data_IF_941080088434
#
_entry.id   IF_941080088434
#
_cell.length_a   1.000
_cell.length_b   1.000
_cell.length_c   1.000
_cell.angle_alpha   90.00
_cell.angle_beta   90.00
_cell.angle_gamma   90.00
#
_symmetry.space_group_name_H-M   'P 1'
#
loop_
_entity.id
_entity.type
_entity.pdbx_description
1 polymer ?
#
# COMPACT_ATOMS: atom_id res chain seq x y z
N UNK A 1 6.86 29.52 -10.83
CA UNK A 1 6.27 28.40 -10.92
C UNK A 1 6.46 26.93 -11.19
N UNK A 2 7.62 26.11 -10.08
CA UNK A 2 7.51 24.76 -10.39
C UNK A 2 6.46 24.13 -10.58
N UNK A 3 6.40 23.21 -11.86
CA UNK A 3 5.26 21.99 -12.13
C UNK A 3 5.29 21.39 -10.93
N UNK A 4 3.61 20.85 -11.34
CA UNK A 4 3.19 20.21 -9.81
C UNK A 4 3.94 18.96 -9.41
N UNK A 5 4.30 18.38 -10.26
CA UNK A 5 5.78 17.38 -10.41
C UNK A 5 6.78 17.55 -9.27
N UNK A 6 7.55 18.81 -9.32
CA UNK A 6 8.24 18.95 -8.94
C UNK A 6 7.67 19.99 -7.40
N UNK A 7 6.63 19.86 -7.15
CA UNK A 7 6.18 20.56 -5.21
C UNK A 7 5.62 19.41 -4.94
N UNK A 8 5.38 18.33 -5.62
CA UNK A 8 4.91 16.94 -4.95
C UNK A 8 6.07 16.25 -4.82
N UNK A 9 7.34 16.39 -5.38
CA UNK A 9 8.92 15.91 -4.97
C UNK A 9 9.33 16.59 -3.96
N UNK A 10 9.32 18.27 -3.69
CA UNK A 10 9.78 18.80 -2.96
C UNK A 10 8.85 18.07 -1.61
N UNK A 11 7.50 17.96 -1.73
CA UNK A 11 6.85 17.72 -0.68
C UNK A 11 7.54 16.34 -0.20
N UNK A 12 7.67 15.13 -0.93
CA UNK A 12 8.40 13.82 -0.71
C UNK A 12 9.34 14.04 0.03
N UNK A 13 10.54 14.63 -0.33
CA UNK A 13 11.69 15.17 0.33
C UNK A 13 12.26 15.71 1.74
N UNK A 14 10.54 16.62 1.83
CA UNK A 14 10.67 16.94 3.33
C UNK A 14 9.64 16.38 4.28
N UNK A 15 9.51 15.42 3.69
CA UNK A 15 8.41 14.47 4.20
C UNK A 15 7.07 15.49 4.91
N UNK A 16 6.18 16.36 4.32
CA UNK A 16 5.58 16.96 4.38
C UNK A 16 4.19 16.56 4.13
N UNK A 17 3.13 15.61 5.09
CA UNK A 17 2.03 15.41 4.29
C UNK A 17 1.13 16.35 4.03
N UNK A 18 1.02 17.53 4.53
CA UNK A 18 -0.02 18.54 4.30
C UNK A 18 0.55 18.54 2.56
N UNK A 19 1.65 18.94 2.50
CA UNK A 19 2.00 19.39 1.04
C UNK A 19 1.80 18.02 0.22
N UNK A 20 1.77 17.23 0.58
CA UNK A 20 1.91 16.26 -0.38
C UNK A 20 -0.20 15.81 -0.95
N UNK A 21 -0.45 15.86 0.19
CA UNK A 21 -2.08 16.68 0.24
C UNK A 21 -2.36 17.46 -1.39
N UNK A 22 -1.52 18.49 -1.13
CA UNK A 22 -2.31 19.61 -1.65
C UNK A 22 -1.68 19.44 -3.24
N UNK A 23 -0.28 18.36 -3.49
CA UNK A 23 -0.20 17.85 -4.48
C UNK A 23 -0.53 17.13 -5.26
N UNK A 24 -1.33 16.50 -4.06
CA UNK A 24 -2.28 15.53 -4.86
C UNK A 24 -3.60 16.16 -5.36
N UNK A 25 -4.14 16.85 -4.91
CA UNK A 25 -5.04 17.86 -5.29
C UNK A 25 -4.77 18.41 -6.86
N UNK A 26 -3.86 19.06 -6.90
CA UNK A 26 -3.53 19.82 -7.58
C UNK A 26 -3.19 18.64 -8.61
N UNK A 27 -2.68 17.65 -8.96
CA UNK A 27 -2.51 16.69 -9.49
C UNK A 27 -4.14 15.88 -10.35
N UNK A 28 -4.72 15.87 -9.17
CA UNK A 28 -6.15 15.14 -9.69
C UNK A 28 -7.16 16.16 -10.64
N UNK A 29 -6.69 17.50 -10.33
CA UNK A 29 -7.10 18.88 -11.38
C UNK A 29 -7.01 19.40 -12.54
N UNK A 30 -5.89 18.45 -12.44
CA UNK A 30 -4.69 18.28 -14.08
C UNK A 30 -5.09 16.90 -14.56
N UNK A 31 -6.14 15.99 -14.27
CA UNK A 31 -6.36 15.30 -14.74
C UNK A 31 -5.24 13.72 -14.26
N UNK A 32 -4.20 13.57 -13.23
CA UNK A 32 -3.20 13.02 -13.13
C UNK A 32 -3.72 11.98 -12.15
N UNK A 33 -4.69 11.46 -12.19
CA UNK A 33 -5.59 10.91 -11.49
C UNK A 33 -4.25 9.94 -10.57
N UNK A 34 -3.61 8.74 -11.15
CA UNK A 34 -2.67 8.04 -10.57
C UNK A 34 -1.61 8.59 -9.79
N UNK A 35 -0.99 9.65 -10.12
CA UNK A 35 -0.03 10.09 -9.10
C UNK A 35 -0.55 10.88 -8.44
N UNK A 36 -1.64 11.42 -8.54
CA UNK A 36 -2.67 12.12 -7.14
C UNK A 36 -3.13 11.03 -6.18
N UNK A 37 -3.32 9.89 -7.08
CA UNK A 37 -3.53 8.75 -5.72
C UNK A 37 -1.71 8.27 -5.43
N UNK A 38 -1.00 8.56 -5.68
CA UNK A 38 0.26 8.07 -5.28
C UNK A 38 0.55 8.87 -4.38
N UNK A 39 0.38 10.45 -4.02
CA UNK A 39 0.55 11.37 -3.64
C UNK A 39 0.10 11.38 -2.13
N UNK A 40 -1.19 11.04 -2.23
CA UNK A 40 -1.97 10.74 -1.11
C UNK A 40 -1.48 9.37 -0.10
N UNK A 41 -1.13 8.44 -1.21
CA UNK A 41 -0.51 7.44 -0.51
C UNK A 41 0.55 7.51 0.25
N UNK A 42 1.67 8.40 -0.36
CA UNK A 42 2.54 8.82 0.81
C UNK A 42 2.85 9.66 1.43
N UNK A 43 1.97 10.38 1.39
CA UNK A 43 0.69 11.10 2.90
C UNK A 43 0.49 10.46 3.93
N UNK A 44 -0.26 9.46 4.06
CA UNK A 44 -0.13 8.24 4.57
C UNK A 44 0.81 8.29 5.27
N UNK A 45 2.18 7.70 5.36
CA UNK A 45 3.52 7.15 6.21
C UNK A 45 4.28 8.49 6.37
N UNK A 46 3.55 9.64 6.26
CA UNK A 46 4.46 11.32 7.22
C UNK A 46 3.77 11.64 7.43
N UNK A 47 1.74 11.84 7.41
CA UNK A 47 1.25 12.38 8.40
C UNK A 47 1.48 12.03 9.80
N UNK A 48 1.68 12.80 10.79
CA UNK A 48 1.44 13.01 12.16
C UNK A 48 0.00 12.46 12.70
N UNK A 49 -0.89 13.73 12.12
CA UNK A 49 -2.14 13.44 12.80
C UNK A 49 -3.00 12.24 11.95
N UNK A 50 -3.19 10.68 13.17
CA UNK A 50 -3.73 9.87 12.35
C UNK A 50 -5.13 9.74 11.76
N UNK A 51 -6.10 11.42 12.46
CA UNK A 51 -7.11 11.78 11.59
C UNK A 51 -6.85 12.03 9.88
N UNK A 52 -5.70 13.00 9.50
CA UNK A 52 -5.13 13.06 8.66
C UNK A 52 -4.68 12.11 7.59
N UNK A 53 -3.82 11.32 8.27
CA UNK A 53 -3.73 9.77 7.53
C UNK A 53 -4.31 9.37 6.94
N UNK A 54 -5.88 8.83 8.08
CA UNK A 54 -7.19 8.10 7.08
C UNK A 54 -7.82 9.27 5.98
N UNK A 55 -7.83 10.13 6.26
CA UNK A 55 -8.18 10.71 5.10
C UNK A 55 -7.65 10.65 3.95
N UNK A 56 -6.61 10.76 3.60
CA UNK A 56 -4.96 10.70 2.69
C UNK A 56 -5.40 9.00 2.06
N UNK A 57 -5.23 8.30 2.61
CA UNK A 57 -5.36 7.06 2.76
C UNK A 57 -7.14 6.69 1.80
N UNK A 58 -7.84 7.53 2.53
CA UNK A 58 -9.73 7.42 2.10
C UNK A 58 -9.71 7.83 0.25
N UNK A 59 -8.65 8.89 0.67
CA UNK A 59 -8.52 9.47 -0.74
C UNK A 59 -8.14 8.70 -2.07
N UNK A 60 -6.08 8.66 -1.65
CA UNK A 60 -5.69 7.30 -1.90
C UNK A 60 -6.35 6.37 -3.15
N UNK A 61 -7.17 5.81 -2.14
CA UNK A 61 -8.12 4.31 -2.69
C UNK A 61 -8.99 5.02 -3.45
N UNK A 62 -10.13 5.65 -3.21
CA UNK A 62 -10.85 6.29 -4.34
C UNK A 62 -10.28 6.72 -5.52
N UNK A 63 -9.16 7.36 -6.12
CA UNK A 63 -8.71 7.62 -6.69
C UNK A 63 -7.54 6.57 -7.40
N UNK A 64 -6.82 5.17 -7.28
CA UNK A 64 -6.23 4.34 -7.11
C UNK A 64 -7.73 2.88 -8.06
N UNK A 65 -9.17 3.31 -7.65
CA UNK A 65 -10.20 2.45 -8.37
C UNK A 65 -10.25 2.92 -9.62
N UNK A 66 -10.42 3.89 -9.84
CA UNK A 66 -10.68 4.97 -11.29
C UNK A 66 -8.96 4.42 -12.48
N UNK A 67 -8.10 4.28 -11.83
CA UNK A 67 -6.79 3.69 -12.81
C UNK A 67 -6.78 2.44 -13.13
N UNK A 68 -8.37 1.32 -13.14
CA UNK A 68 -7.58 0.57 -14.01
C UNK A 68 -6.66 -1.03 -13.52
N UNK A 69 -6.70 -0.75 -11.67
CA UNK A 69 -5.63 -2.07 -11.69
C UNK A 69 -4.06 -1.40 -11.91
N UNK A 70 -3.60 -0.21 -11.82
CA UNK A 70 -2.73 0.20 -11.84
C UNK A 70 -2.08 -0.25 -10.91
N UNK A 71 -0.54 -0.59 -11.04
CA UNK A 71 -0.03 -1.54 -9.58
C UNK A 71 1.35 -0.31 -8.88
N UNK A 72 1.63 0.78 -8.22
CA UNK A 72 2.87 0.95 -8.04
C UNK A 72 3.37 1.19 -6.49
N UNK A 73 4.51 1.38 -6.06
CA UNK A 73 5.31 1.45 -4.46
C UNK A 73 4.42 1.89 -3.71
N UNK A 74 3.94 2.99 -3.99
CA UNK A 74 3.01 4.05 -3.28
C UNK A 74 1.87 3.16 -2.76
N UNK A 75 1.07 2.98 -3.57
CA UNK A 75 0.06 2.16 -3.43
C UNK A 75 -0.26 0.87 -2.68
N UNK A 76 1.13 0.24 -3.32
CA UNK A 76 1.20 -1.21 -3.00
C UNK A 76 1.20 -1.35 -0.91
N UNK A 77 2.36 0.17 -0.83
CA UNK A 77 2.49 0.31 0.76
C UNK A 77 1.21 1.05 1.63
N UNK A 78 0.12 0.86 1.02
CA UNK A 78 -1.29 1.22 1.27
C UNK A 78 -1.69 -0.27 2.16
N UNK A 79 -1.91 -1.00 1.05
CA UNK A 79 -2.60 -1.95 1.18
C UNK A 79 -1.43 -3.18 2.39
N UNK A 80 -0.83 -2.97 1.97
CA UNK A 80 0.26 -4.05 3.13
C UNK A 80 0.54 -3.28 4.76
N UNK A 81 0.22 -1.83 4.73
CA UNK A 81 -0.01 -1.09 5.87
C UNK A 81 -1.80 -1.77 6.51
N UNK A 82 -2.52 -2.53 5.71
CA UNK A 82 -3.96 -2.94 6.71
C UNK A 82 -3.37 -4.36 7.49
N UNK A 83 -2.30 -4.89 6.80
CA UNK A 83 -1.78 -6.34 7.69
C UNK A 83 -1.22 -5.95 9.01
N UNK A 84 -1.38 -7.31 10.02
CA UNK A 84 -0.90 -7.01 10.92
C UNK A 84 0.60 -7.60 11.05
N UNK A 85 1.81 -6.89 11.76
CA UNK A 85 2.79 -7.77 11.52
C UNK A 85 3.33 -9.07 11.35
N UNK A 86 2.57 -9.82 12.06
CA UNK A 86 1.93 -11.64 11.69
C UNK A 86 2.26 -11.37 10.22
N UNK A 87 0.64 -10.61 9.94
CA UNK A 87 -0.31 -11.25 8.30
C UNK A 87 1.10 -10.63 7.34
N UNK A 88 1.41 -9.42 7.34
CA UNK A 88 2.82 -9.49 6.43
C UNK A 88 4.00 -10.72 6.30
N UNK A 89 3.96 -10.78 7.76
CA UNK A 89 5.49 -12.31 7.48
C UNK A 89 5.12 -13.33 6.85
N UNK A 90 3.94 -13.72 7.16
CA UNK A 90 3.53 -15.10 6.25
C UNK A 90 3.20 -14.88 4.84
N UNK A 91 2.31 -13.68 5.02
CA UNK A 91 2.47 -13.33 3.58
C UNK A 91 3.15 -12.98 2.71
N UNK A 92 4.90 -12.37 3.14
CA UNK A 92 5.98 -12.40 2.50
C UNK A 92 6.49 -13.91 2.66
N UNK A 93 6.47 -14.64 3.17
CA UNK A 93 6.84 -16.11 3.20
C UNK A 93 6.14 -16.76 1.92
N UNK A 94 4.93 -17.17 1.93
CA UNK A 94 3.51 -17.24 0.78
C UNK A 94 4.06 -16.76 -0.36
N UNK A 95 4.70 -15.15 -0.68
CA UNK A 95 4.59 -14.92 -1.93
C UNK A 95 6.28 -15.55 -2.17
N UNK A 96 7.18 -15.73 -1.80
CA UNK A 96 8.38 -16.10 -1.92
C UNK A 96 8.35 -17.76 -1.97
N UNK A 97 7.28 -17.94 -2.36
CA UNK A 97 6.51 -19.44 -2.70
C UNK A 97 6.80 -21.03 -1.25
N UNK A 98 6.58 -20.32 -0.65
CA UNK A 98 6.45 -21.52 0.94
C UNK A 98 5.37 -22.18 0.91
N UNK A 99 4.94 -23.25 0.90
CA UNK A 99 3.50 -23.84 1.13
C UNK A 99 3.30 -23.68 2.68
N UNK A 100 1.94 -23.29 2.93
CA UNK A 100 1.63 -23.05 4.77
C UNK A 100 2.42 -24.00 5.48
N UNK A 101 3.10 -25.06 5.17
CA UNK A 101 3.35 -26.29 6.10
C UNK A 101 5.02 -25.90 6.09
N UNK A 102 5.46 -25.40 5.04
CA UNK A 102 7.02 -24.71 5.56
C UNK A 102 6.67 -23.59 6.40
N UNK A 103 5.94 -22.45 5.83
CA UNK A 103 5.75 -21.46 7.04
C UNK A 103 5.15 -21.79 8.14
N UNK A 104 4.74 -23.07 8.65
CA UNK A 104 4.38 -23.02 9.80
C UNK A 104 5.27 -23.53 10.41
N UNK A 105 6.42 -24.13 9.98
CA UNK A 105 7.46 -25.00 10.53
C UNK A 105 8.72 -23.59 10.86
N UNK A 106 8.87 -23.13 9.92
CA UNK A 106 9.29 -21.51 10.22
C UNK A 106 9.13 -20.53 11.03
N UNK A 107 7.77 -20.61 11.62
CA UNK A 107 6.97 -19.58 12.34
C UNK A 107 6.49 -20.23 13.69
N UNK A 108 6.93 -21.62 13.89
CA UNK A 108 5.97 -22.57 14.84
C UNK A 108 4.56 -22.23 15.23
N UNK A 109 4.28 -22.43 14.25
CA UNK A 109 2.64 -22.49 14.42
C UNK A 109 2.65 -23.51 13.86
N UNK A 110 0.55 -24.03 13.95
CA UNK A 110 -0.04 -24.61 12.91
C UNK A 110 -0.28 -24.27 11.39
N UNK A 111 -0.54 -25.06 10.58
CA UNK A 111 -0.89 -25.28 9.32
C UNK A 111 -2.13 -24.50 9.58
N UNK A 112 -3.00 -24.75 10.09
CA UNK A 112 -4.26 -23.91 10.52
C UNK A 112 -4.26 -22.75 10.88
N UNK A 113 -3.15 -22.23 11.87
CA UNK A 113 -3.38 -20.53 12.16
C UNK A 113 -2.62 -19.83 11.08
N UNK A 114 -1.58 -20.63 10.42
CA UNK A 114 -1.08 -20.04 8.71
C UNK A 114 -2.15 -19.67 7.57
N UNK A 115 -2.90 -20.60 7.81
CA UNK A 115 -4.59 -20.56 6.70
C UNK A 115 -5.33 -19.52 7.44
N UNK A 116 -5.37 -19.28 8.59
CA UNK A 116 -6.32 -18.96 9.12
C UNK A 116 -5.98 -17.16 8.47
N UNK A 117 -4.50 -17.08 8.83
CA UNK A 117 -3.61 -15.70 8.91
C UNK A 117 -3.81 -15.56 7.67
N UNK A 118 -3.46 -15.94 6.52
CA UNK A 118 -3.29 -16.15 5.15
C UNK A 118 -5.00 -15.61 4.13
N UNK A 119 -6.20 -16.10 4.80
CA UNK A 119 -7.64 -15.76 4.96
C UNK A 119 -7.97 -14.31 5.24
N UNK A 120 -7.69 -14.22 6.49
CA UNK A 120 -7.32 -12.93 6.89
C UNK A 120 -6.96 -12.07 6.18
N UNK A 121 -5.71 -11.93 5.64
CA UNK A 121 -4.64 -11.14 4.90
C UNK A 121 -5.21 -10.89 3.54
N UNK A 122 -5.90 -12.02 2.91
CA UNK A 122 -6.19 -11.85 1.49
C UNK A 122 -7.74 -11.39 1.34
N UNK A 123 -8.51 -11.51 2.94
CA UNK A 123 -9.70 -10.59 2.66
C UNK A 123 -9.39 -8.99 2.68
N UNK A 124 -8.50 -8.49 3.58
CA UNK A 124 -7.76 -7.16 3.63
C UNK A 124 -6.86 -6.86 2.67
N UNK A 125 -6.49 -7.72 1.74
CA UNK A 125 -5.58 -7.11 0.70
C UNK A 125 -6.94 -6.93 -0.53
N UNK A 126 -7.97 -7.32 -0.74
CA UNK A 126 -8.82 -7.66 -1.42
C UNK A 126 -8.63 -8.83 -3.04
N UNK A 127 -7.38 -9.60 -2.62
CA UNK A 127 -7.27 -10.65 -3.31
C UNK A 127 -7.73 -12.18 -2.78
N UNK A 128 -8.37 -12.70 -4.23
CA UNK A 128 -8.42 -14.35 -2.99
C UNK A 128 -7.62 -15.16 -3.68
N UNK A 129 -6.29 -15.11 -4.19
CA UNK A 129 -5.09 -15.58 -4.86
C UNK A 129 -3.83 -15.42 -4.39
N UNK A 130 -3.12 -16.58 -3.83
CA UNK A 130 -1.95 -16.50 -3.88
C UNK A 130 -0.64 -16.41 -4.91
N UNK A 131 -1.39 -16.12 -5.95
CA UNK A 131 -0.34 -16.14 -6.77
C UNK A 131 -0.41 -14.41 -7.51
N UNK A 132 -1.00 -13.78 -6.60
CA UNK A 132 -1.20 -12.66 -6.37
C UNK A 132 -0.42 -11.64 -5.67
N UNK A 133 -0.26 -12.59 -4.56
CA UNK A 133 1.19 -12.20 -3.25
C UNK A 133 2.56 -11.35 -3.80
N UNK A 134 3.14 -12.25 -5.05
CA UNK A 134 4.61 -11.55 -5.55
C UNK A 134 4.37 -10.07 -5.80
N UNK A 135 2.94 -10.03 -6.65
CA UNK A 135 3.12 -8.64 -7.52
C UNK A 135 2.63 -7.88 -6.29
N UNK A 136 1.91 -8.06 -5.26
CA UNK A 136 1.50 -7.09 -4.37
C UNK A 136 2.94 -6.58 -3.06
N UNK A 137 4.19 -7.59 -3.36
CA UNK A 137 4.93 -7.28 -2.47
C UNK A 137 6.26 -6.99 -3.32
N UNK A 138 6.34 -7.05 -4.45
CA UNK A 138 7.62 -6.81 -5.45
C UNK A 138 7.44 -4.74 -5.37
N UNK A 139 8.79 -5.13 -4.36
CA UNK A 139 9.31 -3.40 -3.88
C UNK A 139 10.74 -3.17 -4.61
N UNK A 140 10.42 -3.57 -5.82
CA UNK A 140 11.67 -3.29 -6.74
C UNK A 140 10.74 -2.85 -8.37
N UNK A 141 11.55 -1.17 -8.43
CA UNK A 141 12.34 -0.58 -7.90
C UNK A 141 12.05 0.86 -7.69
#
# INVERSE_FOLDING_TARGET
CGSVLAQHAEALARRDGEALDRAATALAERGFLLFAAEAHAQAVRVHRDPRAGRRSRTRALALARRCQGARTPALAGLVLGELTARQRQIVALAAAGLSNKEIAERLTLSVRTVGNHLYSAYTRLGTGDRGALPCLLDRSA
#
